data_IF_250958091360
#
_entry.id   IF_250958091360
#
_cell.length_a   1.000
_cell.length_b   1.000
_cell.length_c   1.000
_cell.angle_alpha   90.00
_cell.angle_beta   90.00
_cell.angle_gamma   90.00
#
_symmetry.space_group_name_H-M   'P 1'
#
loop_
_entity.id
_entity.type
_entity.pdbx_description
1 polymer ?
#
# COMPACT_ATOMS: atom_id res chain seq x y z
N UNK A 1 1.17 2.25 0.76
CA UNK A 1 0.24 1.83 1.83
C UNK A 1 -0.10 0.54 1.50
N UNK A 2 0.03 0.09 2.88
CA UNK A 2 -0.70 -1.72 2.97
C UNK A 2 -1.31 -1.47 4.26
N UNK A 3 -2.44 -2.42 4.26
CA UNK A 3 -2.94 -3.02 5.63
C UNK A 3 -2.58 -4.07 5.85
N UNK A 4 -2.10 -4.61 7.17
CA UNK A 4 -2.01 -5.78 7.89
C UNK A 4 -3.11 -6.58 7.79
N UNK A 5 -4.22 -6.44 8.17
CA UNK A 5 -5.48 -6.74 8.39
C UNK A 5 -6.45 -6.82 7.00
N UNK A 6 -6.94 -7.55 7.24
CA UNK A 6 -8.43 -7.55 6.30
C UNK A 6 -9.28 -6.94 7.05
N UNK A 7 -10.32 -5.62 6.22
CA UNK A 7 -11.73 -5.10 6.79
C UNK A 7 -12.41 -5.12 5.78
N UNK A 8 -13.84 -5.08 6.22
CA UNK A 8 -14.99 -4.95 5.64
C UNK A 8 -15.70 -4.06 6.33
N UNK A 9 -16.97 -3.10 5.97
CA UNK A 9 -17.30 -2.00 6.12
C UNK A 9 -18.43 -2.62 7.20
N UNK A 10 -19.15 -1.55 8.22
CA UNK A 10 -19.81 -1.66 8.97
C UNK A 10 -21.03 -1.90 8.17
N UNK A 11 -21.04 -1.12 7.44
CA UNK A 11 -22.47 -1.45 6.47
C UNK A 11 -22.96 -2.45 5.66
N UNK A 12 -21.82 -3.07 5.25
CA UNK A 12 -22.18 -4.53 4.57
C UNK A 12 -21.88 -5.69 5.44
N UNK A 13 -21.34 -5.63 6.83
CA UNK A 13 -21.79 -6.32 7.97
C UNK A 13 -23.11 -6.80 7.91
N UNK A 14 -23.77 -5.06 8.75
CA UNK A 14 -25.04 -5.02 8.81
C UNK A 14 -25.90 -5.40 7.87
N UNK A 15 -25.59 -5.56 6.33
CA UNK A 15 -26.39 -6.07 5.00
C UNK A 15 -26.63 -7.15 4.34
N UNK A 16 -25.55 -8.12 5.17
CA UNK A 16 -25.30 -9.34 5.18
C UNK A 16 -26.16 -9.82 6.44
N UNK A 17 -25.85 -9.07 7.34
CA UNK A 17 -26.27 -9.59 8.80
C UNK A 17 -25.48 -10.81 9.54
N UNK A 18 -24.15 -10.36 9.17
CA UNK A 18 -23.00 -11.86 9.64
C UNK A 18 -23.19 -11.21 11.14
N UNK A 19 -22.75 -12.01 11.49
CA UNK A 19 -22.69 -12.74 12.48
C UNK A 19 -21.34 -12.60 13.64
N UNK A 20 -21.19 -11.61 14.58
CA UNK A 20 -20.11 -11.03 15.42
C UNK A 20 -19.44 -11.95 15.96
N UNK A 21 -17.51 -12.63 15.55
CA UNK A 21 -17.23 -13.61 16.59
C UNK A 21 -16.38 -13.27 17.82
N UNK A 22 -16.57 -11.61 17.93
CA UNK A 22 -16.05 -11.22 19.13
C UNK A 22 -15.40 -9.55 18.32
N UNK A 23 -14.52 -9.01 19.37
CA UNK A 23 -13.92 -7.53 19.70
C UNK A 23 -12.89 -7.84 19.56
N UNK A 24 -12.11 -6.91 18.63
CA UNK A 24 -10.59 -7.10 19.02
C UNK A 24 -10.10 -5.79 19.06
N UNK A 25 -8.92 -5.21 19.98
CA UNK A 25 -8.64 -3.84 19.34
C UNK A 25 -7.26 -3.88 18.72
N UNK A 26 -7.10 -2.99 17.62
CA UNK A 26 -6.10 -2.84 17.07
C UNK A 26 -5.43 -1.30 16.45
N UNK A 27 -4.19 -1.55 17.27
CA UNK A 27 -2.79 0.15 16.83
C UNK A 27 -2.77 0.32 15.43
N UNK A 28 -3.53 1.21 15.08
CA UNK A 28 -2.98 1.80 13.73
C UNK A 28 -2.07 2.35 13.33
N UNK A 29 -0.87 2.03 12.62
CA UNK A 29 0.19 2.68 12.73
C UNK A 29 0.35 3.68 10.97
N UNK A 30 0.11 4.65 11.33
CA UNK A 30 0.17 5.60 10.14
C UNK A 30 1.85 6.15 9.85
N UNK A 31 2.20 6.89 8.45
CA UNK A 31 2.84 7.17 8.13
C UNK A 31 3.17 8.66 9.11
N UNK A 32 4.46 9.07 8.90
CA UNK A 32 5.11 10.16 10.45
C UNK A 32 4.77 9.24 11.70
N UNK A 33 4.37 8.30 11.70
CA UNK A 33 4.76 7.95 13.60
C UNK A 33 3.53 8.18 14.29
N UNK A 34 2.37 8.02 13.85
CA UNK A 34 0.65 8.52 13.93
C UNK A 34 0.03 6.79 14.00
N UNK A 35 -0.13 6.85 15.94
CA UNK A 35 -0.74 5.32 16.17
C UNK A 35 -2.14 5.94 16.72
N UNK A 36 -3.33 5.17 16.42
CA UNK A 36 -4.83 5.09 16.92
C UNK A 36 -4.83 4.09 17.18
N UNK A 37 -5.02 3.43 18.51
CA UNK A 37 -5.31 1.86 18.76
C UNK A 37 -6.87 2.61 18.63
N UNK A 38 -7.77 1.23 17.92
CA UNK A 38 -9.28 1.53 17.84
C UNK A 38 -9.85 -0.09 17.70
N UNK A 39 -11.25 -0.52 17.97
CA UNK A 39 -11.58 -1.41 18.60
C UNK A 39 -12.73 -1.85 17.48
N UNK A 40 -12.34 -3.15 16.81
CA UNK A 40 -13.27 -3.48 16.00
C UNK A 40 -13.60 -4.92 16.52
N UNK A 41 -15.28 -5.22 15.52
CA UNK A 41 -15.63 -5.88 15.82
C UNK A 41 -15.15 -7.37 14.69
N UNK A 42 -15.41 -8.61 14.66
CA UNK A 42 -14.80 -9.30 14.06
C UNK A 42 -15.40 -10.26 13.45
N UNK A 43 -15.56 -10.85 12.30
CA UNK A 43 -16.61 -11.49 11.20
C UNK A 43 -15.78 -12.89 10.70
N UNK A 44 -16.59 -13.69 10.19
CA UNK A 44 -15.90 -14.45 9.30
C UNK A 44 -16.47 -14.40 7.65
N UNK A 45 -16.12 -14.07 6.71
CA UNK A 45 -16.74 -14.21 5.89
C UNK A 45 -16.04 -14.83 4.27
N UNK A 46 -17.23 -15.57 3.91
CA UNK A 46 -16.87 -16.20 2.61
C UNK A 46 -16.60 -15.62 1.03
N UNK A 47 -15.54 -15.54 0.62
CA UNK A 47 -15.19 -15.00 -0.72
C UNK A 47 -15.00 -15.84 -2.08
N UNK A 48 -15.74 -15.39 -2.91
CA UNK A 48 -15.56 -16.41 -3.98
C UNK A 48 -15.52 -15.65 -5.32
N UNK A 49 -14.71 -16.49 -6.45
CA UNK A 49 -14.79 -15.25 -7.54
C UNK A 49 -15.97 -15.23 -8.16
N UNK A 50 -16.26 -14.44 -9.75
CA UNK A 50 -17.41 -14.18 -10.26
C UNK A 50 -17.54 -15.91 -10.94
N UNK A 51 -16.92 -16.71 -11.31
CA UNK A 51 -17.43 -18.20 -11.75
C UNK A 51 -17.36 -19.13 -11.02
N UNK A 52 -17.41 -19.04 -9.33
CA UNK A 52 -17.36 -19.83 -8.42
C UNK A 52 -15.89 -21.16 -8.55
N UNK A 53 -15.10 -21.44 -9.21
CA UNK A 53 -14.03 -21.97 -9.21
C UNK A 53 -13.32 -21.51 -8.13
N UNK A 54 -13.31 -20.67 -7.25
CA UNK A 54 -12.53 -20.34 -6.14
C UNK A 54 -13.18 -19.78 -5.20
N UNK A 55 -12.83 -20.17 -3.87
CA UNK A 55 -13.34 -19.63 -2.84
C UNK A 55 -12.45 -19.82 -1.08
N UNK A 56 -12.93 -18.75 -0.58
CA UNK A 56 -12.08 -18.57 0.56
C UNK A 56 -12.54 -18.50 2.00
N UNK A 57 -12.70 -18.94 2.91
CA UNK A 57 -13.10 -17.96 4.22
C UNK A 57 -12.05 -17.28 4.59
N UNK A 58 -12.57 -16.39 5.01
CA UNK A 58 -11.20 -15.12 6.17
C UNK A 58 -12.12 -14.34 7.24
N UNK A 59 -11.12 -14.16 7.99
CA UNK A 59 -11.43 -13.25 9.34
C UNK A 59 -11.66 -11.67 8.82
N UNK A 60 -12.30 -11.13 9.02
CA UNK A 60 -12.22 -9.63 8.76
C UNK A 60 -12.42 -8.78 10.08
N UNK A 61 -11.84 -7.47 10.02
CA UNK A 61 -12.66 -6.53 11.06
C UNK A 61 -13.45 -5.35 10.41
N UNK A 62 -14.20 -5.10 10.76
CA UNK A 62 -15.38 -3.69 10.86
C UNK A 62 -14.62 -2.52 10.72
N UNK A 63 -14.82 -1.72 9.72
CA UNK A 63 -14.85 -0.37 10.09
C UNK A 63 -15.44 0.42 9.09
N UNK A 64 -15.54 1.97 9.59
CA UNK A 64 -17.11 2.65 9.32
C UNK A 64 -16.68 3.01 7.92
N UNK A 65 -15.17 3.34 7.79
CA UNK A 65 -14.63 3.84 5.89
C UNK A 65 -13.73 3.35 5.66
N UNK A 66 -13.43 2.49 4.62
CA UNK A 66 -12.56 1.95 4.44
C UNK A 66 -11.10 3.41 3.36
N UNK A 67 -11.83 3.55 2.79
CA UNK A 67 -10.96 5.26 1.86
C UNK A 67 -11.44 5.30 1.35
N UNK A 68 -11.58 6.89 0.59
CA UNK A 68 -11.93 7.54 -0.43
C UNK A 68 -12.12 7.35 -1.45
N UNK A 69 -13.42 7.78 -2.32
CA UNK A 69 -13.64 7.22 -3.70
C UNK A 69 -12.21 6.80 -4.26
N UNK A 70 -12.19 5.59 -4.83
CA UNK A 70 -10.92 5.22 -5.74
C UNK A 70 -11.37 5.95 -7.45
N UNK A 71 -10.25 6.48 -7.94
CA UNK A 71 -10.42 6.42 -9.26
C UNK A 71 -10.69 5.46 -10.20
N UNK A 72 -11.55 5.19 -11.17
CA UNK A 72 -11.92 4.58 -12.03
C UNK A 72 -10.84 4.54 -13.05
N UNK A 73 -10.29 3.37 -12.92
CA UNK A 73 -9.54 3.22 -15.28
C UNK A 73 -10.05 3.67 -16.19
N UNK A 74 -9.46 4.80 -16.99
CA UNK A 74 -10.19 5.47 -18.02
C UNK A 74 -9.18 5.44 -18.53
N UNK A 75 -8.17 4.65 -18.91
CA UNK A 75 -7.44 4.65 -20.01
C UNK A 75 -7.90 3.81 -20.97
N UNK A 76 -7.83 4.46 -22.19
CA UNK A 76 -8.55 3.44 -23.59
C UNK A 76 -7.55 2.34 -24.36
N UNK A 77 -6.40 3.16 -24.13
CA UNK A 77 -5.37 2.25 -24.31
C UNK A 77 -5.26 1.14 -23.71
N UNK A 78 -4.86 1.52 -22.31
CA UNK A 78 -5.12 0.55 -21.05
C UNK A 78 -6.21 -0.95 -21.11
N UNK A 79 -7.17 -0.15 -21.71
CA UNK A 79 -8.72 -1.22 -21.64
C UNK A 79 -8.17 -2.24 -22.97
N UNK A 80 -8.01 -1.46 -24.23
CA UNK A 80 -7.41 -2.25 -25.08
C UNK A 80 -6.83 -3.16 -24.93
N UNK A 81 -5.83 -2.86 -24.52
CA UNK A 81 -4.65 -4.16 -24.25
C UNK A 81 -5.27 -5.24 -23.25
N UNK A 82 -6.08 -4.74 -22.17
CA UNK A 82 -6.27 -5.83 -21.39
C UNK A 82 -7.11 -6.71 -22.62
N UNK A 83 -8.37 -6.15 -23.07
CA UNK A 83 -8.72 -6.68 -24.03
C UNK A 83 -7.84 -8.03 -24.82
N UNK A 84 -7.29 -7.10 -25.53
CA UNK A 84 -6.54 -8.11 -26.55
C UNK A 84 -5.32 -8.89 -26.13
N UNK A 85 -5.33 -9.01 -24.21
CA UNK A 85 -5.16 -9.82 -23.82
C UNK A 85 -6.19 -10.67 -23.10
N UNK A 86 -7.34 -11.02 -23.30
CA UNK A 86 -8.35 -11.50 -22.84
C UNK A 86 -8.86 -11.33 -21.09
N UNK A 87 -7.86 -10.21 -20.51
CA UNK A 87 -8.42 -9.52 -19.26
C UNK A 87 -9.58 -8.84 -19.10
N UNK A 88 -10.63 -9.24 -18.30
CA UNK A 88 -11.10 -8.54 -17.86
C UNK A 88 -11.09 -7.70 -16.91
N UNK A 89 -11.55 -6.15 -16.37
CA UNK A 89 -11.89 -5.92 -15.17
C UNK A 89 -13.17 -5.16 -15.20
N UNK A 90 -13.74 -5.31 -13.70
CA UNK A 90 -14.84 -4.97 -13.05
C UNK A 90 -15.10 -3.07 -13.19
N UNK A 91 -13.90 -2.55 -12.87
CA UNK A 91 -13.72 -1.14 -13.06
C UNK A 91 -14.36 -0.48 -14.64
N UNK A 92 -14.55 -1.20 -15.47
CA UNK A 92 -15.40 -1.35 -16.94
C UNK A 92 -16.11 -1.63 -16.87
N UNK A 93 -16.95 -2.56 -16.51
CA UNK A 93 -17.50 -3.65 -16.97
C UNK A 93 -18.82 -4.05 -15.84
N UNK A 94 -18.72 -3.12 -14.74
CA UNK A 94 -19.77 -2.74 -13.53
C UNK A 94 -20.94 -2.32 -14.19
N UNK A 95 -21.79 -2.68 -14.83
CA UNK A 95 -22.89 -2.20 -14.80
C UNK A 95 -23.46 -1.87 -13.52
N UNK A 96 -23.80 -0.43 -13.32
CA UNK A 96 -24.68 -0.20 -11.79
C UNK A 96 -25.79 -0.84 -11.33
N UNK A 97 -25.80 -1.83 -11.74
CA UNK A 97 -27.36 -2.62 -11.56
C UNK A 97 -26.51 -4.30 -10.77
N UNK A 98 -25.09 -4.03 -10.49
CA UNK A 98 -24.55 -5.64 -10.09
C UNK A 98 -24.18 -5.52 -8.71
N UNK A 99 -24.60 -4.76 -7.61
CA UNK A 99 -24.35 -4.71 -6.73
C UNK A 99 -25.52 -4.36 -5.73
N UNK A 100 -26.33 -5.45 -5.26
CA UNK A 100 -27.44 -5.39 -4.78
C UNK A 100 -27.73 -4.75 -3.20
N UNK A 101 -26.70 -4.02 -3.26
CA UNK A 101 -26.51 -3.23 -1.97
C UNK A 101 -25.56 -1.87 -2.08
N UNK A 102 -25.87 -1.29 -2.86
CA UNK A 102 -25.35 -0.12 -3.59
C UNK A 102 -25.72 1.28 -2.59
N UNK A 103 -24.93 1.72 -1.30
CA UNK A 103 -25.66 3.14 -1.13
C UNK A 103 -24.77 3.95 -1.71
N UNK A 104 -22.96 3.77 -2.08
CA UNK A 104 -22.67 4.61 -3.74
C UNK A 104 -21.78 3.36 -4.04
N UNK A 105 -22.31 4.05 -5.18
CA UNK A 105 -20.76 2.68 -6.33
C UNK A 105 -19.82 3.16 -6.60
N UNK A 106 -18.93 4.07 -5.57
CA UNK A 106 -17.34 4.36 -5.31
C UNK A 106 -17.13 3.64 -4.28
N UNK A 107 -17.95 3.44 -3.19
CA UNK A 107 -17.11 2.88 -1.61
C UNK A 107 -17.12 1.82 -1.36
N UNK A 108 -15.17 1.54 -1.42
CA UNK A 108 -14.83 0.05 -0.81
C UNK A 108 -15.56 -0.64 0.49
N UNK A 109 -16.25 -1.64 -0.13
CA UNK A 109 -16.49 -2.45 1.25
C UNK A 109 -16.08 -3.27 1.68
N UNK A 110 -14.66 -3.71 1.06
CA UNK A 110 -13.88 -4.85 1.37
C UNK A 110 -12.57 -4.60 0.93
N UNK A 111 -11.66 -4.63 2.04
CA UNK A 111 -9.66 -4.47 1.98
C UNK A 111 -9.77 -5.68 2.37
N UNK A 112 -8.34 -6.28 1.52
CA UNK A 112 -7.74 -7.50 1.59
C UNK A 112 -6.50 -7.30 2.26
N UNK A 113 -5.86 -7.62 3.40
CA UNK A 113 -4.50 -7.03 3.93
C UNK A 113 -4.08 -7.95 3.60
N UNK A 114 -2.27 -7.67 3.82
CA UNK A 114 -1.10 -8.59 4.26
C UNK A 114 -1.61 -10.07 4.74
N UNK A 115 -2.13 -9.83 5.50
CA UNK A 115 -2.87 -11.56 6.27
C UNK A 115 -3.55 -12.81 5.23
N UNK A 116 -4.14 -11.87 4.21
CA UNK A 116 -4.52 -12.71 2.97
C UNK A 116 -4.02 -12.41 1.38
N UNK A 117 -3.31 -11.54 1.11
CA UNK A 117 -3.46 -11.13 0.39
C UNK A 117 -1.92 -11.71 -0.57
N UNK A 118 -1.22 -12.24 -0.28
CA UNK A 118 0.15 -13.43 -0.52
C UNK A 118 -0.78 -14.60 -1.14
N UNK A 119 -1.75 -14.74 -0.36
CA UNK A 119 -2.48 -16.43 -0.59
C UNK A 119 -3.33 -16.44 -1.77
N UNK A 120 -3.46 -15.20 -2.44
CA UNK A 120 -4.38 -15.17 -3.66
C UNK A 120 -3.64 -14.79 -4.40
N UNK A 121 -2.53 -14.91 -4.49
CA UNK A 121 -1.35 -14.74 -5.69
C UNK A 121 -1.01 -15.45 -6.27
N UNK A 122 -1.23 -15.35 -7.76
CA UNK A 122 -0.82 -16.52 -8.58
C UNK A 122 0.17 -16.23 -9.50
N UNK A 123 0.33 -16.05 -8.86
CA UNK A 123 2.91 -15.41 -9.75
C UNK A 123 2.30 -15.09 -11.26
N UNK A 124 1.27 -14.85 -11.88
CA UNK A 124 1.07 -14.53 -13.26
C UNK A 124 1.16 -12.75 -13.40
N UNK A 125 1.74 -12.63 -14.55
CA UNK A 125 2.02 -11.38 -14.54
C UNK A 125 2.12 -10.60 -15.71
N UNK A 126 1.51 -9.93 -16.13
CA UNK A 126 1.60 -9.20 -17.80
C UNK A 126 1.76 -7.63 -17.41
N UNK A 127 2.76 -7.47 -18.13
CA UNK A 127 3.24 -6.15 -18.38
C UNK A 127 2.15 -4.96 -19.02
N UNK A 128 1.56 -3.79 -19.00
CA UNK A 128 1.02 -3.29 -20.03
C UNK A 128 1.71 -1.75 -20.52
N UNK A 129 1.52 -1.48 -21.22
CA UNK A 129 2.28 0.11 -21.42
C UNK A 129 2.02 0.83 -20.83
N UNK A 130 3.16 2.09 -20.55
CA UNK A 130 2.95 2.71 -19.53
C UNK A 130 3.42 2.60 -17.98
N UNK A 131 3.63 1.33 -17.59
CA UNK A 131 4.47 1.34 -16.36
C UNK A 131 3.13 0.70 -15.77
N UNK A 132 2.12 0.06 -16.10
CA UNK A 132 0.95 -0.25 -15.62
C UNK A 132 1.34 -1.90 -15.53
N UNK A 133 0.93 -2.79 -14.94
CA UNK A 133 0.55 -4.64 -14.41
C UNK A 133 -0.10 -4.74 -14.23
N UNK A 134 -0.42 -5.86 -14.89
CA UNK A 134 -1.82 -6.74 -14.27
C UNK A 134 -1.54 -7.78 -13.73
N UNK A 135 -1.83 -8.59 -12.88
CA UNK A 135 -1.73 -9.49 -11.69
C UNK A 135 -2.53 -10.34 -11.18
N UNK A 136 -2.38 -11.80 -11.83
CA UNK A 136 -3.60 -12.57 -11.49
C UNK A 136 -4.01 -12.72 -9.93
N UNK A 137 -4.71 -12.88 -9.78
CA UNK A 137 -5.24 -13.69 -8.43
C UNK A 137 -6.10 -14.40 -8.62
N UNK A 138 -6.21 -15.24 -7.59
CA UNK A 138 -7.31 -16.63 -6.92
C UNK A 138 -8.77 -15.56 -7.45
N UNK A 139 -8.69 -14.56 -7.03
CA UNK A 139 -10.56 -13.68 -6.96
C UNK A 139 -10.75 -13.02 -8.83
N UNK A 140 -9.21 -13.25 -9.51
CA UNK A 140 -9.44 -12.22 -10.83
C UNK A 140 -8.38 -11.69 -11.23
N UNK A 141 -8.39 -10.89 -12.21
CA UNK A 141 -7.33 -9.69 -12.46
C UNK A 141 -7.27 -8.28 -11.61
N UNK A 142 -6.18 -7.63 -11.30
CA UNK A 142 -6.20 -6.67 -10.45
C UNK A 142 -4.58 -5.90 -11.12
N UNK A 143 -5.20 -4.94 -11.53
CA UNK A 143 -4.27 -4.00 -12.36
C UNK A 143 -3.66 -2.91 -11.37
N UNK A 144 -2.47 -2.73 -11.57
CA UNK A 144 -1.96 -1.37 -10.32
C UNK A 144 -0.24 -1.26 -10.93
N UNK A 145 0.30 0.37 -10.53
CA UNK A 145 1.09 0.79 -11.33
C UNK A 145 0.53 2.34 -11.56
N UNK A 146 2.04 3.37 -12.25
CA UNK A 146 1.71 4.27 -11.98
C UNK A 146 1.37 4.45 -13.69
N UNK A 147 -0.03 5.17 -13.86
CA UNK A 147 -0.45 5.60 -15.47
C UNK A 147 -0.04 6.47 -15.74
N UNK A 148 1.04 6.94 -16.74
CA UNK A 148 1.38 8.02 -17.57
C UNK A 148 0.86 9.16 -17.53
N UNK A 149 -0.53 9.12 -17.10
CA UNK A 149 -1.75 10.33 -17.35
C UNK A 149 -0.82 11.62 -16.66
N UNK A 150 -0.77 12.76 -17.45
CA UNK A 150 -0.19 14.21 -16.94
C UNK A 150 -1.99 14.04 -16.34
N UNK A 151 -2.35 13.69 -15.27
CA UNK A 151 -3.32 14.32 -14.26
C UNK A 151 -2.93 16.13 -13.86
N UNK A 152 -3.49 17.36 -14.16
CA UNK A 152 -3.00 18.14 -14.03
C UNK A 152 -4.15 18.63 -12.44
N UNK A 153 -2.93 18.40 -11.64
CA UNK A 153 -3.59 18.52 -10.11
C UNK A 153 -4.45 17.66 -9.34
N UNK A 154 -4.48 16.44 -8.56
CA UNK A 154 -3.73 17.24 -6.98
C UNK A 154 -2.72 16.08 -6.42
N UNK A 155 -1.66 16.42 -5.48
CA UNK A 155 -1.19 15.67 -4.95
C UNK A 155 -1.80 14.44 -4.27
N UNK A 156 -1.12 13.31 -5.00
CA UNK A 156 -1.35 12.28 -3.93
C UNK A 156 -0.44 12.08 -3.17
N UNK A 157 0.02 13.24 -2.34
CA UNK A 157 0.97 13.51 -1.34
C UNK A 157 -0.11 13.00 -0.25
N UNK A 158 -0.16 11.81 0.36
CA UNK A 158 -0.69 10.88 1.49
C UNK A 158 -0.52 12.15 2.83
N UNK A 159 -1.25 13.06 2.47
CA UNK A 159 -1.41 13.64 4.64
C UNK A 159 -0.16 13.73 5.42
N UNK A 160 0.91 14.09 4.47
CA UNK A 160 1.86 14.51 5.29
C UNK A 160 2.11 15.96 5.24
N UNK A 161 0.87 16.67 6.37
CA UNK A 161 1.41 18.08 6.43
C UNK A 161 2.46 17.41 7.34
N UNK A 162 3.80 18.19 6.86
CA UNK A 162 4.91 18.56 7.59
C UNK A 162 4.48 19.52 8.71
N UNK A 163 3.92 19.68 10.02
CA UNK A 163 3.82 20.33 11.15
C UNK A 163 5.22 20.76 11.48
N UNK A 164 6.13 21.57 10.82
CA UNK A 164 7.63 21.60 10.89
C UNK A 164 7.15 22.92 10.57
N UNK A 165 7.36 24.14 12.27
CA UNK A 165 7.69 25.38 11.30
C UNK A 165 8.38 25.81 10.49
N UNK A 166 7.67 26.19 9.43
CA UNK A 166 8.49 27.16 7.97
C UNK A 166 9.41 27.78 8.11
N UNK A 167 11.00 27.00 8.62
CA UNK A 167 12.10 28.10 8.23
C UNK A 167 11.96 28.32 6.93
N UNK A 168 12.52 29.26 6.45
CA UNK A 168 12.66 29.88 5.18
C UNK A 168 13.43 28.40 4.25
N UNK A 169 13.70 27.79 3.25
CA UNK A 169 14.97 26.94 2.48
C UNK A 169 16.12 27.46 2.61
N UNK A 170 15.85 28.87 2.58
CA UNK A 170 17.51 29.84 2.65
C UNK A 170 18.19 28.94 3.89
N UNK A 171 17.26 29.15 5.29
CA UNK A 171 17.70 29.31 6.78
C UNK A 171 18.32 28.07 6.46
N UNK A 172 17.78 26.40 6.63
CA UNK A 172 18.21 25.61 6.71
C UNK A 172 19.25 24.76 5.59
N UNK A 173 19.36 25.41 4.67
CA UNK A 173 20.65 25.61 4.01
C UNK A 173 21.83 25.92 4.79
N UNK A 174 21.97 27.44 5.04
CA UNK A 174 22.97 28.13 5.65
C UNK A 174 23.26 26.93 6.92
N UNK A 175 21.78 26.42 8.24
CA UNK A 175 22.49 25.68 9.25
C UNK A 175 22.86 24.07 8.66
N UNK A 176 22.72 23.50 7.30
CA UNK A 176 23.54 22.35 7.01
C UNK A 176 24.94 22.76 6.60
N UNK A 177 25.25 24.08 5.74
CA UNK A 177 26.44 24.25 5.39
C UNK A 177 27.50 24.30 6.57
N UNK A 178 26.49 25.04 7.76
CA UNK A 178 27.54 25.59 8.99
C UNK A 178 27.85 24.11 9.80
N UNK A 179 26.71 22.83 9.75
CA UNK A 179 27.28 21.99 10.34
C UNK A 179 27.99 21.14 9.75
N UNK A 180 27.63 21.14 8.33
CA UNK A 180 28.85 20.13 7.38
C UNK A 180 30.26 20.97 7.91
N UNK A 181 30.80 22.33 7.38
CA UNK A 181 31.69 22.87 7.80
C UNK A 181 32.92 22.34 9.28
N UNK A 182 31.88 22.05 10.21
CA UNK A 182 32.01 21.96 11.56
C UNK A 182 32.51 19.89 12.13
N UNK A 183 31.56 19.56 11.25
CA UNK A 183 31.83 17.87 11.19
C UNK A 183 32.37 17.35 10.56
N UNK A 184 32.82 17.82 9.44
CA UNK A 184 33.96 17.26 8.18
C UNK A 184 35.13 17.15 8.73
N UNK A 185 35.72 15.83 8.91
CA UNK A 185 36.83 15.53 9.73
C UNK A 185 37.57 14.21 8.73
N UNK A 186 38.87 14.03 8.36
CA UNK A 186 39.40 12.88 7.84
C UNK A 186 39.60 12.12 9.19
N UNK A 187 39.67 10.43 8.30
CA UNK A 187 39.65 9.49 9.40
C UNK A 187 41.38 9.44 8.81
N UNK A 188 41.98 8.11 9.71
CA UNK A 188 43.18 8.12 9.38
C UNK A 188 43.55 6.81 7.75
N UNK A 189 42.23 6.30 7.45
CA UNK A 189 42.42 6.05 5.77
C UNK A 189 42.33 7.23 4.83
N UNK A 190 42.43 8.26 5.34
CA UNK A 190 42.15 9.27 4.41
C UNK A 190 40.67 9.61 4.04
N UNK A 191 39.74 9.29 4.25
CA UNK A 191 38.20 8.95 4.06
C UNK A 191 37.63 10.18 5.23
N UNK A 192 36.83 11.20 4.09
CA UNK A 192 36.34 11.94 4.79
C UNK A 192 34.77 11.60 5.96
N UNK A 193 34.77 11.85 6.97
CA UNK A 193 33.91 11.61 7.91
C UNK A 193 32.97 13.00 8.03
N UNK A 194 31.78 12.55 7.97
CA UNK A 194 30.87 13.77 8.14
C UNK A 194 30.05 13.09 9.07
N UNK A 195 29.26 14.19 10.11
CA UNK A 195 27.79 13.63 10.86
C UNK A 195 27.07 14.75 10.00
N UNK A 196 25.85 13.83 10.08
CA UNK A 196 24.43 14.16 9.23
C UNK A 196 23.99 15.34 10.36
N UNK A 197 23.04 16.35 9.82
CA UNK A 197 22.53 17.05 11.08
C UNK A 197 21.32 16.56 10.77
N UNK A 198 21.28 15.68 12.28
CA UNK A 198 19.87 15.74 13.01
C UNK A 198 19.14 16.63 13.49
N UNK A 199 17.86 16.47 13.57
CA UNK A 199 17.18 16.95 14.26
C UNK A 199 17.56 16.96 16.44
N UNK A 200 17.58 17.80 16.85
CA UNK A 200 17.97 18.08 18.33
C UNK A 200 17.00 16.92 19.18
N UNK A 201 17.57 15.90 20.05
CA UNK A 201 16.75 15.38 20.71
C UNK A 201 15.79 13.89 20.09
N UNK A 202 16.20 13.29 18.61
CA UNK A 202 16.14 12.33 17.94
C UNK A 202 16.70 11.14 19.16
N UNK A 203 15.72 9.76 18.71
CA UNK A 203 16.28 8.41 19.89
C UNK A 203 17.66 7.91 18.68
N UNK A 204 17.95 7.26 19.70
CA UNK A 204 19.38 6.91 19.34
C UNK A 204 19.31 5.81 17.82
N UNK A 205 19.74 5.94 16.43
CA UNK A 205 19.91 5.49 15.83
C UNK A 205 19.93 3.55 15.80
N UNK A 206 19.12 2.90 15.18
CA UNK A 206 19.48 1.42 15.42
C UNK A 206 20.52 1.13 14.66
N UNK A 207 21.48 0.21 14.20
CA UNK A 207 22.96 -0.05 13.80
C UNK A 207 22.38 -1.37 13.44
N UNK A 208 22.66 -1.47 11.89
CA UNK A 208 22.35 -3.15 10.90
C UNK A 208 24.06 -3.75 10.50
N UNK A 209 24.74 -3.04 11.28
CA UNK A 209 26.27 -3.37 11.45
C UNK A 209 26.64 -4.93 11.47
N UNK A 210 25.90 -5.67 12.27
CA UNK A 210 25.39 -6.93 12.11
C UNK A 210 24.86 -8.01 11.35
N UNK A 211 23.91 -7.44 10.61
CA UNK A 211 22.96 -7.77 10.04
C UNK A 211 23.97 -7.72 8.18
N UNK A 212 24.67 -6.37 7.88
CA UNK A 212 24.99 -6.02 6.68
C UNK A 212 26.31 -7.07 6.36
N UNK A 213 27.11 -7.75 7.18
CA UNK A 213 27.68 -8.73 6.40
C UNK A 213 27.29 -9.83 6.71
N UNK A 214 26.06 -10.32 6.78
CA UNK A 214 25.30 -11.31 6.39
C UNK A 214 24.94 -11.20 5.22
N UNK A 215 24.55 -10.01 4.96
CA UNK A 215 23.48 -9.65 3.65
C UNK A 215 24.77 -9.66 2.25
N UNK A 216 25.56 -9.53 2.65
CA UNK A 216 26.90 -9.35 1.72
C UNK A 216 27.56 -10.75 1.32
N UNK A 217 27.57 -11.94 2.06
CA UNK A 217 27.67 -13.74 1.74
C UNK A 217 26.45 -13.79 1.54
N UNK A 218 25.55 -13.65 1.29
CA UNK A 218 24.33 -14.36 0.13
C UNK A 218 25.09 -14.91 -1.06
N UNK A 219 24.93 -16.29 -0.92
CA UNK A 219 25.45 -16.60 -2.61
C UNK A 219 24.53 -16.59 -3.67
N UNK A 220 24.80 -15.72 -4.47
CA UNK A 220 23.59 -15.54 -5.77
C UNK A 220 22.58 -16.65 -5.48
N UNK A 221 21.21 -15.93 -5.39
CA UNK A 221 20.39 -17.18 -5.59
C UNK A 221 20.72 -17.74 -7.39
N UNK A 222 20.61 -18.71 -7.50
CA UNK A 222 21.21 -19.38 -8.73
C UNK A 222 20.25 -18.47 -9.72
N UNK A 223 20.70 -18.20 -10.74
CA UNK A 223 20.59 -17.92 -11.94
C UNK A 223 19.80 -19.75 -12.63
N UNK A 224 18.99 -20.07 -13.28
CA UNK A 224 19.25 -20.88 -14.10
C UNK A 224 18.12 -22.45 -13.18
N UNK A 225 16.78 -22.30 -14.03
CA UNK A 225 16.72 -23.63 -14.55
C UNK A 225 15.82 -22.99 -15.52
N UNK A 226 16.31 -23.52 -16.90
CA UNK A 226 15.43 -23.45 -18.43
C UNK A 226 15.01 -22.32 -19.27
#
# INVERSE_FOLDING_TARGET
MGSQRSYNTKFIAGKMNLKGLGEETVNHGLFGGIEHAEKHRRYNINLSNVDGSYNCELEVLDEKKICASLPRMNDDNCLKQLKDLGILISDAIINEKSCLYEKNSGEINLLIGADYAGKLLTGNIKHLTGGLVAVHTLLGWTVMGKSNINCPSTDNTLGIHDSSEKRSKTETQQLALKHFKETVSRDNTGRYKVNLPWLDGHPPLHDNKEMAPKWLTIPEINKSDK
#
